data_IF_342207394600
#
_entry.id   IF_342207394600
#
_cell.length_a   1.000
_cell.length_b   1.000
_cell.length_c   1.000
_cell.angle_alpha   90.00
_cell.angle_beta   90.00
_cell.angle_gamma   90.00
#
_symmetry.space_group_name_H-M   'P 1'
#
loop_
_entity.id
_entity.type
_entity.pdbx_description
1 polymer ?
#
# COMPACT_ATOMS: atom_id res chain seq x y z
N UNK A 1 2.67 -2.93 -1.61
CA UNK A 1 3.13 -1.55 -0.71
C UNK A 1 3.48 -0.67 -2.35
N UNK A 2 3.17 0.46 -2.51
CA UNK A 2 4.04 1.61 -3.40
C UNK A 2 4.84 1.82 -2.34
N UNK A 3 6.20 1.79 -3.16
CA UNK A 3 7.10 2.69 -2.86
C UNK A 3 7.34 4.10 -3.53
N UNK A 4 7.97 4.85 -2.78
CA UNK A 4 9.38 6.25 -3.73
C UNK A 4 10.51 5.87 -3.63
N UNK A 5 10.97 5.46 -4.45
CA UNK A 5 12.50 5.60 -4.26
C UNK A 5 13.32 6.82 -4.93
N UNK A 6 13.85 7.86 -4.33
CA UNK A 6 14.58 8.82 -5.30
C UNK A 6 15.86 9.21 -4.43
N UNK A 7 16.74 9.57 -5.40
CA UNK A 7 18.17 10.57 -5.16
C UNK A 7 17.38 11.92 -4.81
N UNK A 8 18.43 12.52 -3.86
CA UNK A 8 17.81 14.12 -3.18
C UNK A 8 19.19 14.36 -2.73
N UNK A 9 19.31 16.01 -2.13
CA UNK A 9 20.71 16.50 -2.03
C UNK A 9 21.97 16.46 -2.69
N UNK A 10 21.74 16.52 -3.89
CA UNK A 10 22.95 16.48 -5.36
C UNK A 10 23.79 17.71 -4.59
N UNK A 11 25.34 17.28 -4.88
CA UNK A 11 25.98 18.40 -4.52
C UNK A 11 27.43 17.75 -5.51
N UNK A 12 27.92 19.05 -5.99
CA UNK A 12 29.53 18.36 -6.60
C UNK A 12 28.76 18.37 -8.41
N UNK A 13 28.13 18.61 -8.71
CA UNK A 13 27.32 18.08 -10.06
C UNK A 13 27.26 16.57 -10.41
N UNK A 14 26.61 16.02 -9.05
CA UNK A 14 26.24 14.48 -9.42
C UNK A 14 24.82 14.90 -10.17
N UNK A 15 24.75 13.57 -10.88
CA UNK A 15 23.47 13.35 -12.00
C UNK A 15 23.50 12.07 -12.03
N UNK A 16 22.17 11.72 -11.21
CA UNK A 16 21.89 9.87 -10.79
C UNK A 16 21.44 9.11 -11.72
N UNK A 17 21.33 7.71 -11.70
CA UNK A 17 20.30 7.04 -12.88
C UNK A 17 19.73 6.18 -11.59
N UNK A 18 17.90 5.63 -11.51
CA UNK A 18 18.09 4.84 -10.53
C UNK A 18 17.47 4.03 -11.43
N UNK A 19 17.81 2.42 -10.92
CA UNK A 19 17.51 1.22 -11.61
C UNK A 19 17.19 0.47 -10.80
N UNK A 20 16.14 -0.52 -10.80
CA UNK A 20 15.08 -0.94 -9.38
C UNK A 20 14.95 -2.55 -10.17
N UNK A 21 15.33 -3.50 -9.46
CA UNK A 21 15.66 -4.76 -10.32
C UNK A 21 14.34 -5.65 -9.02
N UNK A 22 14.47 -6.81 -10.20
CA UNK A 22 13.33 -7.98 -9.34
C UNK A 22 14.14 -8.94 -8.60
N UNK A 23 13.76 -9.41 -7.71
CA UNK A 23 14.16 -10.98 -6.52
C UNK A 23 15.22 -11.12 -6.91
N UNK A 24 15.66 -11.81 -8.53
CA UNK A 24 16.64 -12.07 -9.06
C UNK A 24 17.83 -11.39 -9.20
N UNK A 25 17.74 -9.96 -8.93
CA UNK A 25 18.88 -8.75 -9.35
C UNK A 25 19.60 -8.35 -10.72
N UNK A 26 18.98 -9.29 -11.57
CA UNK A 26 18.96 -8.99 -12.80
C UNK A 26 17.95 -8.52 -13.76
N UNK A 27 16.78 -8.47 -13.87
CA UNK A 27 15.63 -8.71 -14.34
C UNK A 27 15.38 -7.40 -13.66
N UNK A 28 15.47 -5.77 -14.62
CA UNK A 28 14.54 -4.53 -14.20
C UNK A 28 13.70 -4.61 -14.79
N UNK A 29 12.87 -3.99 -13.39
CA UNK A 29 11.40 -3.35 -13.44
C UNK A 29 11.31 -2.31 -13.79
N UNK A 30 11.84 -1.13 -13.45
CA UNK A 30 11.90 0.30 -13.95
C UNK A 30 13.39 0.80 -13.67
N UNK A 31 13.73 1.72 -14.08
CA UNK A 31 14.45 2.72 -14.28
C UNK A 31 14.64 4.03 -14.57
N UNK A 32 14.68 5.37 -13.55
CA UNK A 32 15.01 7.07 -14.24
C UNK A 32 16.38 7.74 -14.02
N UNK A 33 16.61 8.46 -14.37
CA UNK A 33 17.50 9.75 -14.38
C UNK A 33 17.24 10.58 -14.02
N UNK A 34 16.21 11.65 -14.84
CA UNK A 34 16.08 12.80 -13.96
C UNK A 34 14.20 12.92 -13.39
N UNK A 35 14.34 14.30 -13.09
CA UNK A 35 13.18 14.42 -12.57
C UNK A 35 12.13 16.10 -13.16
N UNK A 36 12.49 15.65 -14.64
CA UNK A 36 12.60 17.38 -15.13
C UNK A 36 13.58 17.83 -15.66
N UNK A 37 14.26 19.16 -14.75
CA UNK A 37 15.05 20.11 -14.89
C UNK A 37 16.07 19.87 -14.22
N UNK A 38 15.49 18.55 -12.52
CA UNK A 38 16.59 18.49 -11.69
C UNK A 38 17.40 17.08 -12.12
N UNK A 39 18.27 16.33 -11.80
CA UNK A 39 19.42 15.65 -11.83
C UNK A 39 19.48 14.76 -10.69
N UNK A 40 18.34 14.67 -10.01
CA UNK A 40 17.81 13.95 -9.19
C UNK A 40 16.65 12.70 -9.62
N UNK A 41 17.07 11.09 -9.46
CA UNK A 41 15.95 10.74 -10.05
C UNK A 41 14.82 10.13 -8.98
N UNK A 42 13.72 9.80 -9.23
CA UNK A 42 12.79 9.29 -8.70
C UNK A 42 11.99 8.30 -9.29
N UNK A 43 11.81 6.95 -8.59
CA UNK A 43 10.82 5.71 -9.07
C UNK A 43 9.68 5.80 -8.08
N UNK A 44 8.46 6.01 -8.67
CA UNK A 44 7.34 5.21 -7.85
C UNK A 44 6.84 3.88 -8.10
N UNK A 45 7.08 3.00 -7.50
CA UNK A 45 6.92 1.80 -7.75
C UNK A 45 6.02 1.04 -6.79
N UNK A 46 4.95 -0.16 -7.55
CA UNK A 46 4.05 -0.86 -6.76
C UNK A 46 5.05 -2.24 -6.54
N UNK A 47 5.67 -2.82 -5.39
CA UNK A 47 5.90 -4.23 -5.26
C UNK A 47 4.71 -5.26 -5.52
N UNK A 48 5.01 -5.76 -6.31
CA UNK A 48 3.91 -7.43 -7.01
C UNK A 48 3.44 -8.83 -5.86
N UNK A 49 4.59 -9.20 -5.37
CA UNK A 49 4.51 -10.15 -4.43
C UNK A 49 5.58 -9.16 -3.08
N UNK A 50 5.55 -9.87 -2.05
CA UNK A 50 6.63 -10.32 -0.78
C UNK A 50 7.71 -10.70 -1.86
N UNK A 51 9.39 -9.29 -1.13
CA UNK A 51 10.44 -10.43 -1.87
C UNK A 51 11.89 -9.12 -0.95
N UNK A 52 12.82 -9.54 -1.68
CA UNK A 52 14.07 -8.39 -1.40
C UNK A 52 14.15 -8.34 -2.80
N UNK A 53 14.17 -7.35 -3.31
CA UNK A 53 14.23 -6.13 -4.55
C UNK A 53 15.99 -5.68 -4.15
N UNK A 54 16.05 -4.86 -5.62
CA UNK A 54 17.37 -4.23 -5.24
C UNK A 54 17.65 -2.97 -5.86
N UNK A 55 18.10 -1.76 -5.70
CA UNK A 55 18.28 -0.89 -6.09
C UNK A 55 19.79 -0.46 -6.28
N UNK A 56 20.02 0.12 -7.39
CA UNK A 56 21.27 0.21 -8.23
C UNK A 56 20.88 2.32 -8.27
N UNK A 57 22.20 2.90 -7.42
CA UNK A 57 22.59 3.87 -8.19
C UNK A 57 24.05 4.34 -9.03
N UNK A 58 23.45 4.42 -10.16
CA UNK A 58 24.62 4.70 -11.15
C UNK A 58 25.00 6.45 -11.51
N UNK A 59 25.85 7.05 -11.93
CA UNK A 59 25.98 8.30 -12.82
C UNK A 59 25.66 8.06 -13.88
N UNK A 60 24.55 9.52 -14.40
CA UNK A 60 24.33 9.86 -16.06
C UNK A 60 25.89 9.73 -16.74
N UNK A 61 25.93 10.31 -18.12
CA UNK A 61 26.83 10.58 -18.72
C UNK A 61 27.04 11.91 -18.32
N UNK A 62 26.63 12.75 -18.11
CA UNK A 62 26.47 14.31 -17.82
C UNK A 62 26.94 14.30 -16.23
N UNK A 63 27.07 13.05 -15.52
CA UNK A 63 27.53 13.32 -14.25
C UNK A 63 29.04 13.47 -13.99
N UNK A 64 29.22 14.35 -12.56
CA UNK A 64 30.67 14.34 -11.62
C UNK A 64 30.41 13.38 -11.16
N UNK A 65 31.42 12.35 -10.89
CA UNK A 65 31.85 11.16 -10.81
C UNK A 65 32.92 11.12 -9.47
N UNK A 66 33.63 11.89 -9.12
CA UNK A 66 34.76 12.63 -8.28
C UNK A 66 34.01 12.47 -6.68
N UNK A 67 35.63 12.52 -5.95
CA UNK A 67 34.62 12.71 -4.51
C UNK A 67 34.08 13.67 -4.08
N UNK A 68 33.79 14.82 -4.88
CA UNK A 68 32.54 16.42 -5.08
C UNK A 68 31.21 15.50 -5.24
N UNK A 69 31.08 14.51 -5.99
CA UNK A 69 29.95 14.23 -6.21
C UNK A 69 29.62 13.18 -5.22
N UNK A 70 28.31 13.82 -4.22
CA UNK A 70 27.28 13.44 -3.48
C UNK A 70 25.81 13.16 -3.38
N UNK A 71 25.18 12.63 -3.18
CA UNK A 71 23.87 12.38 -3.62
C UNK A 71 23.33 11.54 -2.20
N UNK A 72 21.78 11.86 -1.39
CA UNK A 72 21.38 11.29 -0.37
C UNK A 72 20.25 9.99 -0.79
N UNK A 73 20.28 8.67 -0.86
CA UNK A 73 19.06 7.85 -0.98
C UNK A 73 18.03 7.58 0.03
N UNK A 74 16.67 8.45 -0.68
CA UNK A 74 15.68 7.62 0.22
C UNK A 74 15.01 6.58 -0.14
N UNK A 75 14.10 5.14 0.11
CA UNK A 75 13.46 4.77 0.37
C UNK A 75 11.81 5.07 1.25
N UNK A 76 11.13 5.39 0.84
CA UNK A 76 9.67 5.79 1.38
C UNK A 76 8.63 4.68 1.07
N UNK A 77 7.58 4.32 1.82
CA UNK A 77 6.54 3.74 1.48
C UNK A 77 5.40 4.37 1.30
N UNK A 78 4.63 5.00 0.27
CA UNK A 78 3.76 5.83 0.26
C UNK A 78 2.06 5.47 0.83
N UNK A 79 1.73 5.87 1.63
CA UNK A 79 0.89 5.29 2.59
C UNK A 79 -0.07 4.51 2.22
N UNK A 80 0.78 3.01 2.59
CA UNK A 80 -0.71 1.75 2.64
C UNK A 80 -1.90 2.46 3.36
N UNK A 81 -3.25 2.22 2.32
CA UNK A 81 -4.29 3.07 3.27
C UNK A 81 -4.04 1.87 4.73
N UNK A 82 -3.93 2.34 5.52
CA UNK A 82 -4.12 1.65 6.86
C UNK A 82 -5.61 1.80 7.91
N UNK A 83 -6.05 0.74 7.36
CA UNK A 83 -7.65 0.21 7.70
C UNK A 83 -7.18 0.27 9.21
N UNK A 84 -8.12 1.14 10.08
CA UNK A 84 -8.58 0.08 11.31
C UNK A 84 -10.41 -0.64 11.51
N UNK A 85 -9.97 -1.01 12.45
CA UNK A 85 -11.28 -1.98 12.76
C UNK A 85 -11.96 -1.16 13.96
N UNK A 86 -13.18 -0.88 14.63
CA UNK A 86 -13.12 -0.42 15.70
C UNK A 86 -14.47 -1.28 16.05
N UNK A 87 -14.78 -1.75 17.28
CA UNK A 87 -16.53 -2.76 17.44
C UNK A 87 -17.50 -1.50 17.50
N UNK A 88 -18.40 -1.28 16.88
CA UNK A 88 -19.59 -0.94 17.31
C UNK A 88 -21.32 -1.18 17.33
N UNK A 89 -21.83 -0.56 18.14
CA UNK A 89 -23.27 -1.05 18.38
C UNK A 89 -23.74 -1.87 17.36
N UNK A 90 -23.78 -1.82 16.37
CA UNK A 90 -24.43 -1.92 15.00
C UNK A 90 -23.62 -3.14 14.71
N UNK A 91 -22.47 -3.27 14.71
CA UNK A 91 -21.66 -4.23 13.78
C UNK A 91 -19.70 -4.32 13.76
N UNK A 92 -18.53 -4.41 13.06
CA UNK A 92 -17.54 -3.61 13.05
C UNK A 92 -17.34 -2.31 12.26
N UNK A 93 -16.84 -0.99 12.30
CA UNK A 93 -16.48 -0.40 11.43
C UNK A 93 -15.46 -0.18 11.20
N UNK A 94 -15.00 0.28 9.95
CA UNK A 94 -13.82 0.38 9.10
C UNK A 94 -13.74 1.02 9.08
N UNK A 95 -12.36 1.81 9.32
CA UNK A 95 -12.32 3.29 9.12
C UNK A 95 -10.36 3.55 8.33
N UNK A 96 -10.13 4.26 7.16
CA UNK A 96 -9.06 4.71 6.72
C UNK A 96 -9.07 5.71 5.95
N UNK A 97 -8.20 6.17 5.81
CA UNK A 97 -7.91 7.65 5.06
C UNK A 97 -8.18 7.67 3.57
N UNK A 98 -9.01 8.40 3.26
CA UNK A 98 -8.83 8.97 1.55
C UNK A 98 -7.64 9.12 0.49
N UNK A 99 -7.87 8.72 -0.13
CA UNK A 99 -6.36 9.57 -1.12
C UNK A 99 -7.51 10.07 -2.14
N UNK A 100 -7.10 11.32 -2.61
CA UNK A 100 -7.93 12.18 -3.93
C UNK A 100 -7.49 11.03 -4.98
N UNK A 101 -6.21 10.18 -5.10
CA UNK A 101 -5.96 9.85 -6.96
C UNK A 101 -7.54 8.59 -7.08
N UNK A 102 -8.04 7.99 -5.75
CA UNK A 102 -8.84 7.41 -6.04
C UNK A 102 -10.47 7.49 -6.03
N UNK A 103 -11.27 7.21 -7.26
CA UNK A 103 -12.39 6.99 -6.89
C UNK A 103 -13.81 6.47 -5.45
N UNK A 104 -12.99 5.75 -5.53
CA UNK A 104 -13.67 4.46 -3.90
C UNK A 104 -12.88 3.37 -3.56
N UNK A 105 -13.36 2.22 -3.59
CA UNK A 105 -13.26 1.85 -2.23
C UNK A 105 -13.83 -0.02 -2.40
N UNK A 106 -13.06 -0.89 -3.13
CA UNK A 106 -13.83 -2.61 -3.09
C UNK A 106 -13.68 -2.47 -1.29
N UNK A 107 -14.81 -2.76 -0.41
CA UNK A 107 -14.36 -3.32 1.04
C UNK A 107 -14.58 -5.41 1.16
N UNK A 108 -13.69 -5.93 1.54
CA UNK A 108 -13.69 -7.21 0.99
C UNK A 108 -13.04 -7.96 2.20
N UNK A 109 -13.84 -9.23 2.60
CA UNK A 109 -13.80 -9.96 3.83
C UNK A 109 -13.75 -11.11 3.64
N UNK A 110 -12.75 -11.78 4.56
CA UNK A 110 -12.59 -13.76 4.12
C UNK A 110 -12.44 -14.48 5.60
N UNK A 111 -12.65 -15.66 5.93
CA UNK A 111 -12.86 -16.25 6.51
C UNK A 111 -11.02 -16.91 7.15
N UNK A 112 -10.29 -16.64 5.88
CA UNK A 112 -8.74 -17.09 5.98
C UNK A 112 -8.22 -15.71 6.43
N UNK A 113 -7.27 -15.77 7.55
CA UNK A 113 -5.89 -14.57 7.97
C UNK A 113 -5.12 -14.32 6.24
N UNK A 114 -4.71 -14.77 5.96
CA UNK A 114 -3.54 -14.90 4.57
C UNK A 114 -4.35 -14.69 3.42
N UNK A 115 -5.46 -13.87 3.24
CA UNK A 115 -6.08 -13.87 2.04
C UNK A 115 -5.48 -13.33 0.83
N UNK A 116 -6.26 -13.16 -0.18
CA UNK A 116 -5.72 -12.45 -1.36
C UNK A 116 -7.14 -11.24 -1.51
N UNK A 117 -7.36 -10.28 -1.34
CA UNK A 117 -8.28 -9.72 -1.70
C UNK A 117 -8.84 -9.09 -3.14
N UNK A 118 -9.89 -9.71 -3.45
CA UNK A 118 -10.58 -10.25 -4.33
C UNK A 118 -11.07 -11.54 -5.13
N UNK A 119 -10.63 -12.56 -6.14
CA UNK A 119 -11.20 -13.34 -6.27
C UNK A 119 -11.67 -14.83 -4.99
N UNK A 120 -10.50 -14.53 -3.62
CA UNK A 120 -10.57 -15.06 -2.55
C UNK A 120 -10.90 -14.20 -1.45
N UNK A 121 -11.99 -13.86 -1.66
CA UNK A 121 -12.56 -13.00 -0.93
C UNK A 121 -14.09 -12.44 -1.33
N UNK A 122 -14.96 -12.23 -0.20
CA UNK A 122 -16.31 -11.75 -0.65
C UNK A 122 -16.25 -10.36 -0.54
N UNK A 123 -16.87 -9.49 -1.64
CA UNK A 123 -17.45 -8.52 -1.88
C UNK A 123 -18.34 -7.74 -1.05
N UNK A 124 -18.12 -6.80 0.28
CA UNK A 124 -19.19 -6.38 0.92
C UNK A 124 -19.62 -5.35 0.23
N UNK A 125 -18.86 -4.54 -0.27
CA UNK A 125 -19.43 -2.73 -0.64
C UNK A 125 -18.52 -2.60 -1.58
N UNK A 126 -18.98 -1.54 -2.79
CA UNK A 126 -18.01 -0.93 -2.95
C UNK A 126 -18.52 0.73 -2.75
N UNK A 127 -17.52 0.92 -1.84
CA UNK A 127 -17.69 2.64 -1.72
C UNK A 127 -16.96 3.65 -2.13
N UNK A 128 -17.65 4.85 -2.08
CA UNK A 128 -17.19 5.93 -3.09
C UNK A 128 -16.50 6.68 -2.42
N UNK A 129 -15.40 7.90 -3.22
CA UNK A 129 -14.77 9.00 -2.19
C UNK A 129 -15.81 9.25 -2.11
N UNK A 130 -15.37 9.72 -0.40
CA UNK A 130 -15.84 10.99 0.38
C UNK A 130 -16.19 12.43 -0.44
N UNK A 131 -16.78 12.91 -0.33
CA UNK A 131 -17.31 14.24 -1.14
C UNK A 131 -16.74 15.83 -0.24
N UNK A 132 -16.37 15.10 0.87
CA UNK A 132 -15.26 16.50 1.30
C UNK A 132 -14.58 15.87 2.77
N UNK A 133 -14.45 14.87 3.52
CA UNK A 133 -13.66 14.05 4.47
C UNK A 133 -12.54 13.80 3.85
N UNK A 134 -11.15 13.10 4.29
CA UNK A 134 -10.50 12.77 4.19
C UNK A 134 -10.21 11.47 4.79
N UNK A 135 -11.04 10.71 5.01
CA UNK A 135 -11.69 9.69 6.22
C UNK A 135 -12.76 9.17 5.23
N UNK A 136 -12.63 7.56 5.06
CA UNK A 136 -13.71 6.48 4.23
C UNK A 136 -13.86 5.89 5.46
N UNK A 137 -15.57 5.42 5.82
CA UNK A 137 -16.13 4.07 6.55
C UNK A 137 -16.80 3.65 6.43
N UNK A 138 -16.82 2.11 7.01
CA UNK A 138 -17.96 1.37 6.17
C UNK A 138 -18.23 0.34 7.77
N UNK A 139 -19.48 0.18 7.28
CA UNK A 139 -19.77 -1.04 8.94
C UNK A 139 -19.83 -2.42 8.42
N UNK A 140 -19.32 -3.19 8.80
CA UNK A 140 -20.09 -4.39 8.32
C UNK A 140 -20.84 -5.23 9.65
N UNK A 141 -22.66 -4.79 9.19
CA UNK A 141 -23.18 -5.43 10.44
C UNK A 141 -23.03 -6.88 11.23
N UNK A 142 -22.86 -7.83 10.43
CA UNK A 142 -22.75 -9.22 10.42
C UNK A 142 -21.27 -9.42 10.63
N UNK A 143 -20.23 -9.20 10.97
CA UNK A 143 -19.29 -9.26 11.54
C UNK A 143 -19.20 -10.05 12.90
N UNK A 144 -20.21 -9.82 13.70
CA UNK A 144 -20.05 -10.61 15.02
C UNK A 144 -21.55 -11.51 15.26
N UNK A 145 -21.84 -12.05 13.59
CA UNK A 145 -22.85 -12.90 13.37
C UNK A 145 -22.99 -14.54 13.98
N UNK A 146 -21.78 -14.61 13.89
CA UNK A 146 -21.15 -15.79 14.35
C UNK A 146 -20.19 -15.52 15.33
N UNK A 147 -20.23 -16.65 16.36
CA UNK A 147 -19.57 -17.08 17.67
C UNK A 147 -18.23 -17.95 17.44
N UNK A 148 -17.95 -18.68 16.43
CA UNK A 148 -17.28 -19.06 15.64
C UNK A 148 -16.25 -18.80 14.46
N UNK A 149 -16.97 -17.78 14.37
CA UNK A 149 -16.46 -17.31 12.57
C UNK A 149 -15.61 -15.94 12.81
N UNK A 150 -14.28 -15.75 12.74
CA UNK A 150 -13.15 -14.97 12.69
C UNK A 150 -13.57 -14.34 11.44
N UNK A 151 -13.65 -13.05 11.16
CA UNK A 151 -13.36 -11.76 9.50
C UNK A 151 -12.30 -11.18 9.67
N UNK A 152 -11.28 -11.65 8.49
CA UNK A 152 -10.29 -11.01 8.51
C UNK A 152 -10.89 -9.55 6.84
N UNK A 153 -10.40 -8.54 7.10
CA UNK A 153 -11.04 -7.14 6.00
C UNK A 153 -9.69 -6.94 5.71
N UNK A 154 -10.39 -6.13 4.44
CA UNK A 154 -9.20 -5.51 3.47
C UNK A 154 -9.81 -4.66 2.29
N UNK A 155 -9.48 -3.68 2.03
CA UNK A 155 -10.16 -2.91 0.99
C UNK A 155 -8.99 -2.71 -0.42
N UNK A 156 -9.40 -2.90 -1.33
CA UNK A 156 -8.74 -2.62 -2.54
C UNK A 156 -9.36 -0.97 -3.18
N UNK A 157 -8.60 -0.01 -3.49
CA UNK A 157 -8.97 1.38 -3.67
C UNK A 157 -9.29 1.00 -5.08
N UNK A 158 -10.14 1.77 -6.05
CA UNK A 158 -10.62 1.45 -7.61
C UNK A 158 -10.55 3.15 -8.57
N UNK A 159 -10.17 3.17 -9.37
CA UNK A 159 -9.71 4.56 -10.57
C UNK A 159 -11.33 4.26 -10.72
N UNK A 160 -11.58 5.73 -11.39
CA UNK A 160 -13.18 6.34 -11.79
C UNK A 160 -13.82 4.99 -13.22
N UNK A 161 -13.01 3.82 -13.20
CA UNK A 161 -13.51 2.93 -14.18
C UNK A 161 -13.70 1.71 -13.32
N UNK A 162 -13.85 1.66 -11.86
CA UNK A 162 -13.80 0.56 -10.89
C UNK A 162 -12.86 -0.53 -10.93
N UNK A 163 -11.40 -0.12 -11.68
CA UNK A 163 -10.42 -1.35 -11.35
C UNK A 163 -9.76 -1.10 -10.08
N UNK A 164 -9.61 -2.44 -9.80
CA UNK A 164 -8.71 -2.41 -8.48
C UNK A 164 -7.35 -2.28 -8.42
N UNK A 165 -6.85 -1.27 -7.21
CA UNK A 165 -5.78 -1.28 -7.00
C UNK A 165 -5.06 -1.71 -5.73
N UNK A 166 -4.08 -2.24 -5.59
CA UNK A 166 -3.47 -2.56 -4.19
C UNK A 166 -3.85 -2.53 -3.12
N UNK A 167 -3.86 -3.83 -2.02
CA UNK A 167 -5.28 -4.15 -0.98
C UNK A 167 -4.32 -3.10 -0.08
N UNK A 168 -5.19 -2.69 0.75
CA UNK A 168 -4.37 -2.09 2.34
C UNK A 168 -3.59 -3.32 3.22
N UNK A 169 -3.81 -3.25 4.35
CA UNK A 169 -2.98 -3.59 5.35
C UNK A 169 -4.51 -4.34 5.86
N UNK A 170 -4.34 -5.64 6.60
CA UNK A 170 -5.51 -6.60 6.51
C UNK A 170 -5.73 -5.86 8.58
N UNK A 171 -6.95 -6.23 8.89
CA UNK A 171 -7.86 -5.75 9.87
C UNK A 171 -8.31 -7.39 10.25
N UNK A 172 -8.76 -7.44 11.59
CA UNK A 172 -9.82 -8.31 11.66
C UNK A 172 -10.50 -8.43 12.84
N UNK A 173 -11.69 -9.19 12.63
CA UNK A 173 -13.20 -9.05 13.86
C UNK A 173 -13.23 -10.25 14.28
N UNK A 174 -12.93 -10.27 15.64
CA UNK A 174 -13.10 -12.08 16.22
C UNK A 174 -14.21 -12.10 17.28
N UNK A 175 -15.00 -13.18 17.43
CA UNK A 175 -15.96 -13.12 18.17
C UNK A 175 -15.92 -14.35 19.02
N UNK A 176 -15.64 -15.19 20.08
CA UNK A 176 -15.65 -16.00 20.49
C UNK A 176 -16.57 -16.23 21.82
N UNK A 177 -17.15 -17.63 21.95
CA UNK A 177 -18.37 -18.03 23.15
C UNK A 177 -16.88 -18.04 24.18
N UNK A 178 -17.37 -17.49 25.84
CA UNK A 178 -16.54 -17.49 26.83
C UNK A 178 -17.54 -18.98 27.25
N UNK A 179 -16.69 -19.64 27.89
CA UNK A 179 -17.33 -20.72 28.64
C UNK A 179 -17.27 -20.74 30.62
N UNK A 180 -17.99 -20.50 31.03
CA UNK A 180 -17.96 -20.04 32.48
C UNK A 180 -17.33 -21.37 33.24
N UNK A 181 -16.28 -20.97 34.19
CA UNK A 181 -15.35 -21.95 34.64
C UNK A 181 -16.36 -23.23 35.33
N UNK A 182 -15.93 -24.21 35.60
CA UNK A 182 -16.36 -24.60 36.63
C UNK A 182 -15.75 -24.66 38.37
N UNK A 183 -16.59 -24.52 39.37
CA UNK A 183 -16.27 -23.51 40.35
C UNK A 183 -15.33 -25.25 41.35
#
# INVERSE_FOLDING_TARGET
MQYVIRTHDLSGGADTVLTLYDTDAVTVLASNDDTGSDPAAELTWTAPYTGTYFVEVTSAPSGVTDCTARYRLSITTTASLAMTITRAPDGATLTWPHDPQYAGYQVRRSTMPYFTAGDWSELLANVPAPSSDNTVSYTDASAFNSATTSYFYAILPTDADGRPYLVSNRVAAFNFALTPGSN
#
